data_IF_068883949147
#
_entry.id   IF_068883949147
#
_cell.length_a   1.000
_cell.length_b   1.000
_cell.length_c   1.000
_cell.angle_alpha   90.00
_cell.angle_beta   90.00
_cell.angle_gamma   90.00
#
_symmetry.space_group_name_H-M   'P 1'
#
loop_
_entity.id
_entity.type
_entity.pdbx_description
1 polymer ?
#
# COMPACT_ATOMS: atom_id res chain seq x y z
N UNK A 1 28.02 -9.17 6.59
CA UNK A 1 27.94 -8.56 5.23
C UNK A 1 27.03 -7.04 5.49
N UNK A 2 27.58 -5.88 5.14
CA UNK A 2 27.25 -4.66 5.43
C UNK A 2 26.03 -4.81 4.53
N UNK A 3 24.48 -3.78 5.51
CA UNK A 3 23.71 -3.41 4.71
C UNK A 3 23.66 -2.61 3.14
N UNK A 4 24.66 -2.43 3.09
CA UNK A 4 25.18 -1.21 1.64
C UNK A 4 25.54 -2.80 0.42
N UNK A 5 25.89 -3.42 0.65
CA UNK A 5 26.22 -4.98 -0.27
C UNK A 5 25.05 -5.58 -0.82
N UNK A 6 24.16 -5.61 0.49
CA UNK A 6 22.80 -6.41 -0.52
C UNK A 6 22.04 -5.41 -1.10
N UNK A 7 21.72 -4.26 -0.48
CA UNK A 7 21.38 -3.22 -1.23
C UNK A 7 21.99 -3.18 -2.75
N UNK A 8 22.92 -3.11 -2.98
CA UNK A 8 23.59 -3.18 -4.03
C UNK A 8 22.98 -4.06 -5.03
N UNK A 9 23.41 -5.34 -4.42
CA UNK A 9 22.61 -7.01 -5.27
C UNK A 9 21.33 -6.73 -5.61
N UNK A 10 20.21 -6.28 -4.66
CA UNK A 10 18.70 -6.33 -5.18
C UNK A 10 18.61 -5.17 -6.28
N UNK A 11 19.28 -4.14 -6.16
CA UNK A 11 19.60 -2.87 -7.13
C UNK A 11 20.02 -3.21 -8.40
N UNK A 12 20.83 -4.13 -8.80
CA UNK A 12 21.38 -5.45 -9.71
C UNK A 12 20.13 -5.91 -10.48
N UNK A 13 19.34 -6.75 -9.36
CA UNK A 13 18.63 -7.71 -9.78
C UNK A 13 17.22 -6.79 -10.48
N UNK A 14 16.82 -5.51 -9.87
CA UNK A 14 15.55 -4.55 -10.20
C UNK A 14 16.15 -3.79 -11.57
N UNK A 15 16.95 -3.68 -11.81
CA UNK A 15 17.83 -2.96 -13.58
C UNK A 15 17.38 -4.30 -14.44
N UNK A 16 17.57 -5.47 -14.00
CA UNK A 16 17.52 -6.73 -14.71
C UNK A 16 16.51 -6.73 -16.18
N UNK A 17 16.04 -5.84 -16.98
CA UNK A 17 14.85 -6.14 -17.79
C UNK A 17 14.53 -7.81 -18.00
N UNK A 18 13.41 -8.26 -17.79
CA UNK A 18 12.99 -9.08 -18.04
C UNK A 18 12.91 -10.29 -16.70
N UNK A 19 13.76 -9.82 -15.32
CA UNK A 19 13.97 -10.97 -14.56
C UNK A 19 11.99 -10.23 -13.62
N UNK A 20 11.23 -11.21 -13.77
CA UNK A 20 10.14 -11.87 -12.90
C UNK A 20 10.54 -12.00 -11.44
N UNK A 21 9.20 -12.13 -11.31
CA UNK A 21 9.38 -12.51 -9.32
C UNK A 21 9.27 -14.24 -9.51
N UNK A 22 9.21 -15.43 -10.04
CA UNK A 22 9.23 -16.67 -10.21
C UNK A 22 10.40 -16.52 -10.70
N UNK A 23 10.90 -16.55 -11.62
CA UNK A 23 12.38 -16.59 -11.54
C UNK A 23 13.70 -16.42 -10.85
N UNK A 24 13.00 -14.88 -10.10
CA UNK A 24 14.14 -14.85 -8.76
C UNK A 24 14.27 -15.46 -8.02
N UNK A 25 12.51 -16.17 -7.50
CA UNK A 25 12.50 -16.89 -6.54
C UNK A 25 12.89 -18.40 -6.71
N UNK A 26 12.95 -18.86 -7.91
CA UNK A 26 13.87 -20.33 -8.07
C UNK A 26 15.39 -20.18 -7.82
N UNK A 27 16.03 -18.41 -8.34
CA UNK A 27 17.04 -18.20 -7.79
C UNK A 27 17.80 -18.53 -6.73
N UNK A 28 16.94 -17.49 -5.77
CA UNK A 28 16.54 -17.71 -4.37
C UNK A 28 16.80 -19.02 -3.35
N UNK A 29 16.03 -19.66 -4.48
CA UNK A 29 16.25 -21.22 -3.50
C UNK A 29 17.27 -22.47 -4.27
N UNK A 30 18.39 -21.09 -4.86
CA UNK A 30 19.62 -22.55 -5.75
C UNK A 30 20.81 -21.56 -5.12
N UNK A 31 20.83 -20.07 -4.40
CA UNK A 31 21.54 -19.45 -4.00
C UNK A 31 21.95 -18.90 -2.98
N UNK A 32 22.38 -18.51 -1.60
CA UNK A 32 22.61 -18.38 -0.36
C UNK A 32 21.87 -16.59 -0.19
N UNK A 33 22.36 -15.93 -1.40
CA UNK A 33 22.70 -14.93 -1.27
C UNK A 33 21.93 -14.20 -2.70
N UNK A 34 21.94 -12.49 -3.13
CA UNK A 34 21.38 -11.96 -4.04
C UNK A 34 22.52 -11.52 -4.30
N UNK A 35 23.56 -11.55 -3.67
CA UNK A 35 25.12 -11.19 -3.93
C UNK A 35 25.58 -12.27 -4.64
N UNK A 36 25.60 -13.82 -4.31
CA UNK A 36 25.70 -14.67 -5.05
C UNK A 36 25.50 -14.86 -6.03
N UNK A 37 24.35 -14.57 -6.39
CA UNK A 37 23.30 -14.33 -7.81
C UNK A 37 24.28 -13.39 -8.90
N UNK A 38 23.86 -12.01 -8.74
CA UNK A 38 25.22 -11.17 -9.33
C UNK A 38 26.43 -11.27 -9.60
N UNK A 39 27.46 -12.50 -8.91
CA UNK A 39 28.78 -13.03 -9.10
C UNK A 39 28.73 -14.02 -9.78
N UNK A 40 26.99 -14.65 -10.64
CA UNK A 40 27.32 -16.50 -11.57
C UNK A 40 28.13 -15.93 -12.39
N UNK A 41 27.92 -16.89 -13.58
CA UNK A 41 27.84 -17.03 -15.28
C UNK A 41 26.45 -16.93 -15.29
N UNK A 42 26.92 -16.48 -16.81
CA UNK A 42 25.60 -16.20 -18.22
C UNK A 42 25.24 -17.37 -18.01
N UNK A 43 25.87 -18.62 -17.81
CA UNK A 43 25.45 -20.17 -18.11
C UNK A 43 25.03 -20.54 -17.33
N UNK A 44 25.17 -20.28 -15.73
CA UNK A 44 24.76 -20.74 -14.74
C UNK A 44 23.48 -20.34 -14.29
N UNK A 45 23.24 -18.90 -14.63
CA UNK A 45 22.33 -18.04 -14.95
C UNK A 45 20.81 -18.39 -15.80
N UNK A 46 21.02 -18.83 -16.51
CA UNK A 46 20.69 -19.36 -18.02
C UNK A 46 20.04 -20.67 -17.76
N UNK A 47 20.79 -21.58 -17.11
CA UNK A 47 20.46 -23.08 -16.90
C UNK A 47 19.33 -23.08 -15.16
N UNK A 48 19.49 -21.84 -14.54
CA UNK A 48 18.68 -21.47 -13.50
C UNK A 48 17.41 -20.69 -14.71
N UNK A 49 16.79 -20.97 -16.21
CA UNK A 49 15.58 -20.60 -16.39
C UNK A 49 15.70 -18.77 -16.72
N UNK A 50 16.62 -18.59 -17.06
CA UNK A 50 16.51 -16.72 -17.73
C UNK A 50 17.21 -17.06 -18.82
N UNK A 51 16.79 -15.90 -19.15
CA UNK A 51 16.85 -15.35 -20.85
C UNK A 51 18.65 -15.00 -20.78
N UNK A 52 19.13 -15.53 -21.83
CA UNK A 52 20.23 -15.18 -22.26
C UNK A 52 20.38 -13.21 -21.89
N UNK A 53 19.51 -12.40 -22.41
CA UNK A 53 19.60 -10.88 -22.36
C UNK A 53 19.28 -11.04 -20.39
N UNK A 54 18.32 -11.84 -19.98
CA UNK A 54 18.53 -11.31 -18.65
C UNK A 54 19.73 -11.71 -17.40
N UNK A 55 20.43 -12.33 -17.84
CA UNK A 55 21.37 -13.08 -17.60
C UNK A 55 22.68 -12.42 -17.38
N UNK A 56 22.80 -11.95 -18.70
CA UNK A 56 23.88 -11.15 -19.15
C UNK A 56 24.19 -9.28 -18.54
N UNK A 57 22.88 -9.24 -18.31
CA UNK A 57 21.96 -7.64 -17.67
C UNK A 57 22.45 -7.88 -16.35
N UNK A 58 22.04 -8.83 -15.49
CA UNK A 58 22.66 -9.08 -13.86
C UNK A 58 24.40 -9.12 -13.62
N UNK A 59 25.25 -9.81 -14.79
CA UNK A 59 26.40 -10.09 -14.60
C UNK A 59 27.26 -8.24 -15.04
N UNK A 60 26.74 -8.01 -16.15
CA UNK A 60 27.22 -6.21 -16.76
C UNK A 60 25.91 -5.65 -16.54
N UNK A 61 25.39 -5.09 -15.64
CA UNK A 61 24.35 -4.23 -15.59
C UNK A 61 24.56 -2.59 -16.10
N UNK A 62 23.97 -1.71 -16.94
CA UNK A 62 23.90 -0.75 -16.94
C UNK A 62 24.94 0.02 -16.35
N UNK A 63 25.54 0.50 -16.54
CA UNK A 63 26.34 1.44 -15.34
C UNK A 63 25.71 2.74 -14.87
N UNK A 64 25.23 3.52 -15.91
CA UNK A 64 24.58 4.72 -15.85
C UNK A 64 23.20 4.50 -15.26
N UNK A 65 22.35 3.59 -15.91
CA UNK A 65 20.84 3.37 -15.06
C UNK A 65 21.48 3.06 -13.45
N UNK A 66 22.26 2.32 -13.37
CA UNK A 66 22.81 1.93 -11.80
C UNK A 66 23.14 2.99 -10.63
N UNK A 67 24.07 3.90 -11.56
CA UNK A 67 24.61 4.92 -11.26
C UNK A 67 23.41 6.22 -10.87
N UNK A 68 22.26 5.93 -11.51
CA UNK A 68 21.20 6.97 -12.01
C UNK A 68 20.66 6.51 -10.54
N UNK A 69 20.01 5.54 -10.26
CA UNK A 69 19.82 4.49 -9.17
C UNK A 69 19.79 4.56 -7.85
N UNK A 70 21.33 4.48 -7.59
CA UNK A 70 22.08 5.08 -6.47
C UNK A 70 21.98 6.16 -5.88
N UNK A 71 22.51 7.35 -6.87
CA UNK A 71 22.36 8.65 -6.61
C UNK A 71 20.56 8.97 -6.05
N UNK A 72 19.71 8.13 -6.79
CA UNK A 72 18.10 8.06 -6.14
C UNK A 72 18.21 8.17 -5.05
N UNK A 73 18.64 7.14 -4.51
CA UNK A 73 18.34 6.44 -3.39
C UNK A 73 19.35 7.38 -1.97
N UNK A 74 20.91 8.42 -2.83
CA UNK A 74 21.07 8.91 -1.60
C UNK A 74 20.05 9.85 -0.94
N UNK A 75 19.01 10.12 -1.29
CA UNK A 75 17.79 11.00 -0.54
C UNK A 75 17.05 10.10 0.61
N UNK A 76 17.51 11.19 1.27
CA UNK A 76 16.10 10.60 3.01
C UNK A 76 14.93 9.93 2.61
N UNK A 77 14.30 10.27 1.88
CA UNK A 77 12.77 9.93 1.44
C UNK A 77 12.51 9.05 1.00
N UNK A 78 13.89 8.79 0.15
CA UNK A 78 13.89 7.59 -1.06
C UNK A 78 14.25 6.08 -0.74
N UNK A 79 13.30 5.18 -0.44
CA UNK A 79 13.74 3.84 -0.45
C UNK A 79 13.72 3.16 -1.19
N UNK A 80 14.60 1.55 -0.75
CA UNK A 80 14.00 0.85 -1.96
C UNK A 80 14.08 -0.65 -1.09
N UNK A 81 12.89 -1.75 -0.96
CA UNK A 81 12.28 -2.06 -0.05
C UNK A 81 12.13 -3.88 -0.94
N UNK A 82 13.00 -4.89 -0.66
CA UNK A 82 13.34 -5.81 -1.49
C UNK A 82 12.16 -6.81 -0.81
N UNK A 83 11.69 -8.03 -1.52
CA UNK A 83 11.13 -9.24 -0.98
C UNK A 83 11.18 -9.90 0.17
N UNK A 84 12.93 -9.93 0.74
CA UNK A 84 13.34 -10.45 2.05
C UNK A 84 13.29 -9.37 2.89
N UNK A 85 13.33 -8.40 2.46
CA UNK A 85 13.48 -7.20 3.99
C UNK A 85 12.16 -7.44 4.95
N UNK A 86 11.86 -6.81 5.77
CA UNK A 86 11.85 -7.19 6.96
C UNK A 86 9.90 -6.34 6.97
N UNK A 87 10.27 -4.68 6.22
CA UNK A 87 9.82 -4.07 5.82
C UNK A 87 8.81 -3.80 4.42
N UNK A 88 9.02 -5.28 3.82
CA UNK A 88 8.40 -5.62 2.49
C UNK A 88 6.45 -6.03 3.44
N UNK A 89 5.98 -5.22 2.29
CA UNK A 89 4.27 -5.19 2.77
C UNK A 89 3.81 -6.93 2.57
N UNK A 90 3.19 -7.48 3.72
CA UNK A 90 2.97 -8.86 3.42
C UNK A 90 2.05 -9.54 2.95
N UNK A 91 0.78 -8.29 2.71
CA UNK A 91 -0.39 -8.57 1.87
C UNK A 91 0.34 -8.75 0.34
N UNK A 92 1.52 -8.02 -0.35
CA UNK A 92 1.56 -8.05 -1.40
C UNK A 92 2.73 -9.33 -1.38
N UNK A 93 3.59 -9.49 -0.05
CA UNK A 93 4.24 -10.87 -0.50
C UNK A 93 3.68 -12.00 -0.79
N UNK A 94 1.97 -12.21 -0.26
CA UNK A 94 1.23 -12.96 -0.63
C UNK A 94 0.34 -13.52 -1.74
N UNK A 95 0.74 -12.27 -2.12
CA UNK A 95 0.00 -11.97 -3.93
C UNK A 95 1.05 -12.66 -4.65
N UNK A 96 -0.17 -13.07 -5.78
CA UNK A 96 0.79 -13.96 -6.86
C UNK A 96 1.28 -12.73 -7.84
N UNK A 97 2.74 -12.97 -8.25
CA UNK A 97 3.35 -12.05 -9.26
C UNK A 97 4.15 -10.52 -8.14
N UNK A 98 4.36 -11.24 -7.14
CA UNK A 98 4.33 -9.81 -6.14
C UNK A 98 6.43 -9.37 -6.68
N UNK A 99 6.23 -8.24 -6.80
CA UNK A 99 7.28 -7.46 -7.13
C UNK A 99 8.59 -7.76 -6.00
N UNK A 100 9.58 -7.86 -6.57
CA UNK A 100 10.77 -8.49 -6.13
C UNK A 100 11.52 -7.26 -5.16
N UNK A 101 11.02 -6.07 -5.55
CA UNK A 101 11.71 -4.75 -5.13
C UNK A 101 10.53 -3.47 -5.43
N UNK A 102 10.48 -2.78 -4.33
CA UNK A 102 9.66 -1.70 -4.49
C UNK A 102 10.50 -0.64 -4.38
N UNK A 103 10.41 0.29 -5.42
CA UNK A 103 10.81 1.71 -4.72
C UNK A 103 9.77 3.06 -4.26
N UNK A 104 10.42 3.52 -3.32
CA UNK A 104 9.20 4.22 -2.47
C UNK A 104 10.00 5.69 -2.18
N UNK A 105 8.91 6.42 -2.51
CA UNK A 105 9.22 8.18 -1.87
C UNK A 105 8.18 8.60 -0.65
N UNK A 106 8.95 8.78 0.26
CA UNK A 106 7.60 9.30 1.50
C UNK A 106 8.28 7.92 2.84
N UNK A 107 6.92 7.85 3.71
CA UNK A 107 6.70 6.96 4.75
C UNK A 107 6.46 5.82 4.06
N UNK A 108 7.68 4.77 4.07
CA UNK A 108 7.80 3.40 3.72
C UNK A 108 6.31 2.50 4.79
N UNK A 109 6.50 2.53 5.75
CA UNK A 109 5.70 2.01 6.99
C UNK A 109 3.91 1.90 6.79
N UNK A 110 3.96 2.72 5.57
CA UNK A 110 2.08 2.37 5.64
C UNK A 110 1.74 1.74 4.53
N UNK A 111 3.24 0.84 4.06
CA UNK A 111 2.62 0.15 3.00
C UNK A 111 2.49 -1.61 3.96
N UNK A 112 2.57 -1.56 5.39
CA UNK A 112 2.05 -2.66 5.93
C UNK A 112 0.90 -2.93 7.23
N UNK A 113 0.35 -0.82 6.72
CA UNK A 113 -0.49 -0.71 7.54
C UNK A 113 -2.24 -1.10 6.46
N UNK A 114 -3.07 -1.42 7.32
CA UNK A 114 -4.67 -2.23 6.65
C UNK A 114 -4.78 -0.98 5.52
N UNK A 115 -4.87 -0.98 4.67
CA UNK A 115 -5.34 -0.33 3.09
C UNK A 115 -6.14 -0.84 2.71
N UNK A 116 -6.61 0.35 1.95
CA UNK A 116 -8.30 -0.09 0.30
C UNK A 116 -7.88 0.98 -0.56
N UNK A 117 -7.64 -0.06 -1.50
CA UNK A 117 -7.38 0.34 -2.45
C UNK A 117 -9.42 0.99 -3.74
N UNK A 118 -8.77 2.32 -3.82
CA UNK A 118 -9.92 3.05 -4.70
C UNK A 118 -10.00 3.50 -5.91
N UNK A 119 -10.54 3.12 -6.75
CA UNK A 119 -10.20 2.97 -8.10
C UNK A 119 -11.39 3.38 -8.77
N UNK A 120 -11.37 3.86 -10.12
CA UNK A 120 -12.19 4.37 -11.37
C UNK A 120 -11.29 4.73 -12.56
N UNK A 121 -12.97 5.72 -13.24
CA UNK A 121 -12.58 5.85 -14.27
C UNK A 121 -11.96 7.29 -14.46
N UNK A 122 -11.05 7.53 -15.33
CA UNK A 122 -9.65 8.59 -15.35
C UNK A 122 -11.16 9.97 -15.99
N UNK A 123 -12.42 9.69 -17.04
CA UNK A 123 -13.51 10.35 -16.87
C UNK A 123 -14.46 10.29 -16.30
N UNK A 124 -14.07 10.16 -15.12
CA UNK A 124 -14.89 10.23 -14.09
C UNK A 124 -16.30 11.46 -14.25
N UNK A 125 -17.56 11.41 -13.48
CA UNK A 125 -18.43 12.38 -13.61
C UNK A 125 -18.22 13.16 -12.14
N UNK A 126 -18.70 13.88 -12.22
CA UNK A 126 -18.82 15.54 -11.09
C UNK A 126 -19.26 14.32 -9.64
N UNK A 127 -20.14 13.89 -9.59
CA UNK A 127 -20.94 12.81 -8.56
C UNK A 127 -19.76 11.25 -8.39
N UNK A 128 -19.26 11.44 -9.77
CA UNK A 128 -18.10 10.45 -9.33
C UNK A 128 -16.92 10.83 -8.20
N UNK A 129 -16.93 11.64 -8.80
CA UNK A 129 -15.43 12.54 -7.94
C UNK A 129 -15.65 12.87 -6.60
N UNK A 130 -17.27 13.19 -6.23
CA UNK A 130 -17.29 13.68 -5.16
C UNK A 130 -17.53 12.11 -4.06
N UNK A 131 -18.11 11.17 -4.87
CA UNK A 131 -18.39 9.76 -4.08
C UNK A 131 -17.38 9.46 -3.70
N UNK A 132 -16.22 9.37 -4.30
CA UNK A 132 -15.07 8.66 -4.00
C UNK A 132 -14.20 9.95 -3.46
N UNK A 133 -14.32 11.25 -3.48
CA UNK A 133 -14.01 11.95 -1.95
C UNK A 133 -14.52 11.61 -0.73
N UNK A 134 -15.64 11.13 -0.74
CA UNK A 134 -16.63 11.03 0.33
C UNK A 134 -16.52 9.64 1.03
N UNK A 135 -15.87 8.59 0.39
CA UNK A 135 -15.87 7.27 0.88
C UNK A 135 -13.58 7.30 1.31
N UNK A 136 -12.59 8.17 0.09
CA UNK A 136 -11.91 8.23 0.87
C UNK A 136 -11.66 8.98 2.24
N UNK A 137 -12.60 9.99 2.72
CA UNK A 137 -12.47 10.48 3.77
C UNK A 137 -12.50 9.51 5.00
N UNK A 138 -13.94 9.62 5.02
CA UNK A 138 -14.66 8.21 5.72
C UNK A 138 -13.79 7.02 5.82
N UNK A 139 -13.02 6.44 5.25
CA UNK A 139 -12.46 4.99 5.39
C UNK A 139 -10.80 5.71 5.74
N UNK A 140 -10.44 6.78 5.30
CA UNK A 140 -9.06 7.78 6.31
C UNK A 140 -9.28 7.56 7.51
N UNK A 141 -10.01 8.00 7.77
CA UNK A 141 -10.93 8.96 9.18
C UNK A 141 -11.00 7.29 9.93
N UNK A 142 -11.60 6.10 9.86
CA UNK A 142 -11.83 4.77 10.62
C UNK A 142 -9.97 4.63 10.57
N UNK A 143 -9.44 5.03 9.75
CA UNK A 143 -8.08 4.34 10.37
C UNK A 143 -7.34 3.56 8.79
N UNK A 144 -8.33 3.25 7.74
CA UNK A 144 -7.39 2.87 6.58
C UNK A 144 -6.52 3.46 5.94
N UNK A 145 -5.61 3.20 5.36
CA UNK A 145 -4.67 3.81 4.47
C UNK A 145 -5.34 3.77 3.07
N UNK A 146 -5.59 4.60 2.00
CA UNK A 146 -6.40 5.08 1.22
C UNK A 146 -4.83 4.64 0.22
N UNK A 147 -5.27 3.49 -1.38
CA UNK A 147 -4.59 3.63 -2.04
C UNK A 147 -4.48 3.56 -3.12
N UNK A 148 -3.97 4.30 -4.24
CA UNK A 148 -4.90 4.35 -5.48
C UNK A 148 -3.38 4.36 -6.51
N UNK A 149 -3.59 4.55 -7.44
CA UNK A 149 -2.93 4.46 -8.90
C UNK A 149 -2.36 6.17 -9.35
N UNK A 150 -2.53 7.03 -9.40
CA UNK A 150 -2.20 8.46 -9.00
C UNK A 150 -3.36 8.78 -10.72
N UNK A 151 -3.98 8.27 -11.39
CA UNK A 151 -4.38 8.82 -12.39
C UNK A 151 -5.30 9.97 -12.34
N UNK A 152 -6.00 10.50 -13.49
CA UNK A 152 -7.06 11.75 -13.29
C UNK A 152 -8.47 10.57 -13.10
N UNK A 153 -9.39 11.66 -12.51
CA UNK A 153 -10.59 11.12 -12.11
C UNK A 153 -10.67 10.59 -10.83
N UNK A 154 -11.25 9.39 -10.53
CA UNK A 154 -11.69 8.61 -9.20
C UNK A 154 -10.07 8.81 -8.38
N UNK A 155 -9.02 8.53 -9.19
CA UNK A 155 -7.56 8.22 -7.92
C UNK A 155 -7.23 9.32 -7.53
N UNK A 156 -7.38 10.10 -8.41
CA UNK A 156 -6.70 11.72 -7.87
C UNK A 156 -8.16 12.26 -7.05
N UNK A 157 -8.90 12.38 -6.73
CA UNK A 157 -10.04 12.80 -5.79
C UNK A 157 -10.06 12.36 -4.95
N UNK A 158 -9.43 10.46 -4.82
CA UNK A 158 -9.33 10.03 -3.73
C UNK A 158 -8.35 10.51 -2.92
N UNK A 159 -6.73 10.38 -3.72
CA UNK A 159 -5.58 11.00 -2.87
C UNK A 159 -5.51 11.94 -2.32
N UNK A 160 -6.59 13.33 -3.28
CA UNK A 160 -6.70 14.53 -2.94
C UNK A 160 -7.48 14.46 -1.64
N UNK A 161 -8.67 13.86 -1.22
CA UNK A 161 -9.63 13.80 -0.14
C UNK A 161 -9.00 13.37 1.42
N UNK A 162 -8.05 12.27 1.06
CA UNK A 162 -6.78 12.03 1.94
C UNK A 162 -6.07 13.67 2.50
N UNK A 163 -5.55 13.91 1.37
CA UNK A 163 -4.11 15.01 1.54
C UNK A 163 -5.04 16.32 2.02
N UNK A 164 -5.88 16.43 1.89
CA UNK A 164 -6.84 17.64 2.47
C UNK A 164 -6.97 17.86 4.02
N UNK A 165 -7.03 16.26 4.59
CA UNK A 165 -7.85 15.90 5.49
C UNK A 165 -5.69 16.27 6.63
N UNK A 166 -4.85 15.82 5.61
CA UNK A 166 -3.70 15.52 6.07
C UNK A 166 -3.81 14.00 6.72
N UNK A 167 -4.38 12.98 5.92
CA UNK A 167 -4.27 11.65 6.40
C UNK A 167 -3.24 10.53 5.50
N UNK A 168 -3.10 9.72 5.43
CA UNK A 168 -2.13 9.00 4.47
C UNK A 168 -2.48 8.72 3.57
N UNK A 169 -2.25 8.37 3.09
CA UNK A 169 -2.76 7.94 1.11
C UNK A 169 -1.06 7.49 0.31
N UNK A 170 -1.32 6.22 -0.16
CA UNK A 170 -0.36 5.59 -1.57
C UNK A 170 -0.52 5.41 -2.58
N UNK A 171 0.31 6.24 -3.10
CA UNK A 171 0.01 6.14 -4.50
C UNK A 171 0.92 4.97 -5.33
N UNK A 172 0.31 4.43 -6.52
CA UNK A 172 1.29 3.01 -6.45
C UNK A 172 1.43 3.85 -8.01
N UNK A 173 2.55 4.07 -9.03
CA UNK A 173 3.10 4.91 -10.22
C UNK A 173 3.65 3.69 -10.71
N UNK A 174 3.09 3.64 -12.48
CA UNK A 174 3.45 3.02 -13.59
C UNK A 174 4.89 3.47 -14.08
N UNK A 175 6.06 4.18 -13.68
CA UNK A 175 6.99 4.93 -13.77
C UNK A 175 8.25 4.78 -12.66
N UNK A 176 9.15 5.06 -12.77
CA UNK A 176 9.71 5.38 -12.34
C UNK A 176 9.98 6.52 -11.74
N UNK A 177 9.84 6.92 -10.14
CA UNK A 177 9.45 7.98 -9.18
C UNK A 177 10.51 9.39 -9.45
N UNK A 178 11.36 9.43 -10.50
CA UNK A 178 11.71 10.75 -10.77
C UNK A 178 11.21 11.70 -11.38
N UNK A 179 10.24 11.00 -12.16
CA UNK A 179 9.00 11.39 -12.32
C UNK A 179 7.34 11.04 -12.34
N UNK A 180 6.67 12.05 -12.50
CA UNK A 180 5.15 11.75 -12.29
C UNK A 180 4.25 12.05 -13.74
N UNK A 181 3.65 10.61 -13.38
CA UNK A 181 2.46 10.58 -14.79
C UNK A 181 1.14 10.55 -14.26
N UNK A 182 0.31 10.85 -14.77
CA UNK A 182 -0.01 12.14 -15.56
C UNK A 182 0.63 13.28 -14.73
N UNK A 183 1.65 14.37 -15.46
CA UNK A 183 2.02 15.53 -15.00
C UNK A 183 1.02 16.68 -14.79
N UNK A 184 -0.01 16.03 -15.31
CA UNK A 184 -1.29 17.20 -14.12
C UNK A 184 -1.42 16.82 -12.77
N UNK A 185 -1.08 15.79 -12.10
CA UNK A 185 -0.95 15.18 -10.74
C UNK A 185 0.29 15.60 -10.18
N UNK A 186 1.52 15.88 -10.54
CA UNK A 186 2.80 16.89 -10.24
C UNK A 186 2.61 17.13 -9.00
N UNK A 187 1.40 18.31 -8.61
CA UNK A 187 1.24 18.87 -7.06
C UNK A 187 0.29 18.12 -5.98
N UNK A 188 0.23 17.10 -6.45
CA UNK A 188 -0.73 16.17 -5.92
C UNK A 188 0.45 15.47 -5.63
N UNK A 189 0.75 14.82 -5.99
CA UNK A 189 1.99 13.72 -6.06
C UNK A 189 3.13 14.61 -4.81
N UNK A 190 3.57 15.66 -5.02
CA UNK A 190 4.06 16.23 -3.52
C UNK A 190 3.70 16.65 -2.54
N UNK A 191 2.47 16.71 -2.67
CA UNK A 191 1.65 16.63 -1.81
C UNK A 191 1.58 14.96 -0.46
N UNK A 192 1.31 13.58 -1.71
CA UNK A 192 1.33 12.91 -1.29
C UNK A 192 2.82 11.90 -0.37
N UNK A 193 3.80 12.96 -0.88
CA UNK A 193 5.17 12.42 -0.25
C UNK A 193 5.13 13.26 0.90
N UNK A 194 4.22 14.14 1.53
CA UNK A 194 4.23 14.76 2.57
C UNK A 194 3.53 14.06 4.01
N UNK A 195 2.81 13.92 3.35
CA UNK A 195 2.22 12.66 4.04
C UNK A 195 1.63 11.46 4.33
N UNK A 196 1.99 10.90 2.96
CA UNK A 196 2.03 9.19 2.50
C UNK A 196 2.61 8.78 1.76
N UNK A 197 2.94 7.80 0.61
CA UNK A 197 3.93 7.48 -0.15
C UNK A 197 3.79 6.88 -1.31
N UNK A 198 4.81 7.45 -2.47
CA UNK A 198 4.43 7.18 -3.43
C UNK A 198 5.41 6.16 -3.97
N UNK A 199 5.40 4.61 -5.02
CA UNK A 199 5.79 3.20 -5.17
C UNK A 199 5.42 3.18 -6.11
N UNK A 200 6.87 2.23 -6.71
CA UNK A 200 6.67 1.63 -8.10
C UNK A 200 7.69 0.73 -7.97
N UNK A 201 7.27 -0.61 -8.88
CA UNK A 201 8.19 -1.66 -9.14
C UNK A 201 9.03 -0.88 -10.06
N UNK A 202 8.91 0.02 -10.64
CA UNK A 202 9.97 0.51 -11.91
C UNK A 202 11.31 1.14 -11.68
N UNK A 203 12.43 1.05 -11.70
CA UNK A 203 13.41 1.68 -11.18
C UNK A 203 13.34 3.41 -12.22
N UNK A 204 13.90 3.78 -11.01
CA UNK A 204 14.14 5.59 -11.54
C UNK A 204 14.57 5.46 -13.14
N UNK A 205 14.07 6.47 -14.09
CA UNK A 205 14.71 6.54 -14.92
C UNK A 205 13.54 5.98 -16.19
N UNK A 206 12.61 4.85 -15.90
CA UNK A 206 11.62 4.39 -16.60
C UNK A 206 10.57 5.07 -16.86
N UNK A 207 10.40 5.36 -18.05
CA UNK A 207 9.44 6.21 -18.90
C UNK A 207 7.80 5.51 -18.89
N UNK A 208 6.64 6.24 -18.57
CA UNK A 208 5.50 5.90 -18.83
C UNK A 208 5.18 5.03 -20.41
N UNK A 209 4.67 3.75 -19.94
CA UNK A 209 4.04 2.89 -21.38
C UNK A 209 3.42 2.47 -20.63
N UNK A 210 2.10 2.16 -22.03
CA UNK A 210 1.00 1.76 -21.84
C UNK A 210 0.73 0.51 -21.25
N UNK A 211 1.74 -0.83 -21.13
CA UNK A 211 1.69 -1.82 -20.82
C UNK A 211 2.17 -1.77 -19.03
N UNK A 212 2.85 -0.67 -18.71
CA UNK A 212 3.07 -0.56 -17.36
C UNK A 212 1.96 0.00 -16.36
N UNK A 213 0.60 0.05 -16.97
CA UNK A 213 -0.51 0.51 -15.50
C UNK A 213 -1.10 -0.82 -15.58
N UNK A 214 -1.29 -1.46 -16.26
CA UNK A 214 -2.09 -2.78 -15.98
C UNK A 214 -0.83 -3.34 -15.15
N UNK A 215 0.07 -3.33 -15.18
CA UNK A 215 0.68 -4.48 -14.72
C UNK A 215 1.49 -3.78 -13.36
N UNK A 216 1.12 -2.37 -13.23
CA UNK A 216 1.05 -1.90 -11.62
C UNK A 216 0.11 -2.35 -10.89
N UNK A 217 -1.45 -2.66 -11.13
CA UNK A 217 -2.62 -2.38 -10.63
C UNK A 217 -2.57 -3.51 -9.97
N UNK A 218 -2.16 -4.72 -10.19
CA UNK A 218 -1.78 -6.34 -9.51
C UNK A 218 -1.15 -5.63 -7.96
N UNK A 219 -0.08 -4.35 -7.89
CA UNK A 219 0.52 -3.69 -6.57
C UNK A 219 -0.75 -3.28 -6.08
N UNK A 220 -1.87 -2.21 -6.07
CA UNK A 220 -2.47 -1.38 -5.71
C UNK A 220 -3.96 -2.35 -4.95
N UNK A 221 -4.13 -3.42 -5.48
CA UNK A 221 -5.05 -4.90 -4.96
C UNK A 221 -3.75 -5.69 -3.83
N UNK A 222 -2.82 -5.97 -4.40
CA UNK A 222 -1.92 -6.44 -3.67
C UNK A 222 -1.40 -5.80 -2.29
N UNK A 223 -1.53 -4.66 -2.10
CA UNK A 223 -1.60 -3.78 -0.79
C UNK A 223 -2.44 -3.94 -0.31
N UNK A 224 -3.72 -3.79 -0.47
CA UNK A 224 -5.12 -4.04 0.02
C UNK A 224 -5.95 -4.44 0.46
N UNK A 225 -6.41 -4.52 1.69
CA UNK A 225 -7.56 -6.13 2.72
C UNK A 225 -9.15 -5.95 1.48
N UNK A 226 -8.95 -4.96 0.39
CA UNK A 226 -10.05 -4.96 -0.70
C UNK A 226 -9.97 -3.20 -1.24
N UNK A 227 -10.32 -3.62 -2.85
CA UNK A 227 -11.23 -2.90 -3.74
C UNK A 227 -12.20 -2.09 -3.80
N UNK A 228 -12.19 -0.71 -3.71
CA UNK A 228 -13.85 -0.09 -3.67
C UNK A 228 -13.51 0.50 -5.55
N UNK A 229 -14.63 -0.06 -6.12
CA UNK A 229 -14.74 0.79 -7.78
C UNK A 229 -16.03 1.57 -7.99
N UNK A 230 -15.47 3.04 -7.82
CA UNK A 230 -16.27 3.90 -7.85
C UNK A 230 -17.45 3.88 -9.20
N UNK A 231 -16.72 4.20 -10.20
CA UNK A 231 -17.16 4.69 -11.84
C UNK A 231 -16.29 3.32 -12.53
N UNK A 232 -16.96 2.80 -13.42
CA UNK A 232 -16.50 2.03 -14.19
C UNK A 232 -16.96 1.92 -15.49
N UNK A 233 -16.69 2.30 -17.05
CA UNK A 233 -17.11 1.81 -17.72
C UNK A 233 -16.52 -0.04 -18.37
N UNK A 234 -17.27 -0.48 -19.19
CA UNK A 234 -16.94 -1.48 -19.27
C UNK A 234 -15.72 -2.22 -19.93
N UNK A 235 -14.86 -1.28 -20.52
CA UNK A 235 -13.48 -1.03 -20.83
C UNK A 235 -12.73 -0.76 -19.56
N UNK A 236 -13.06 -0.33 -18.74
CA UNK A 236 -12.10 0.88 -17.78
C UNK A 236 -10.88 -0.26 -17.06
N UNK A 237 -9.49 0.61 -17.19
CA UNK A 237 -8.95 -0.28 -16.63
C UNK A 237 -9.34 -0.62 -14.64
N UNK A 238 -9.96 -0.03 -14.62
CA UNK A 238 -10.18 -0.36 -13.03
C UNK A 238 -11.03 -1.57 -13.04
N UNK A 239 -11.09 -2.54 -13.95
CA UNK A 239 -11.73 -3.42 -13.86
C UNK A 239 -10.97 -4.71 -13.53
N UNK A 240 -9.63 -4.09 -13.79
CA UNK A 240 -8.27 -5.06 -13.85
C UNK A 240 -7.52 -5.07 -12.74
N UNK A 241 -7.82 -4.17 -12.07
CA UNK A 241 -7.57 -4.04 -10.82
C UNK A 241 -8.74 -4.58 -9.90
N UNK A 242 -9.81 -4.63 -10.28
CA UNK A 242 -11.14 -5.68 -9.43
C UNK A 242 -10.86 -7.02 -9.99
N UNK A 243 -10.38 -7.15 -10.71
CA UNK A 243 -9.72 -8.72 -11.60
C UNK A 243 -8.33 -9.08 -10.17
N UNK A 244 -7.50 -8.96 -10.88
CA UNK A 244 -6.35 -9.14 -9.67
C UNK A 244 -6.66 -8.77 -8.54
N UNK A 245 -7.87 -8.03 -7.33
CA UNK A 245 -8.23 -8.16 -6.06
C UNK A 245 -8.97 -9.28 -5.95
N UNK A 246 -10.15 -10.11 -7.15
CA UNK A 246 -10.79 -11.22 -7.30
C UNK A 246 -9.33 -12.43 -6.89
N UNK A 247 -8.48 -12.64 -7.90
CA UNK A 247 -7.59 -13.28 -8.02
C UNK A 247 -6.27 -13.53 -7.09
N UNK A 248 -6.39 -12.29 -6.54
CA UNK A 248 -5.26 -12.02 -4.78
C UNK A 248 -5.95 -12.81 -3.64
N UNK A 249 -8.00 -13.59 -3.87
CA UNK A 249 -8.47 -13.27 -2.70
C UNK A 249 -8.96 -12.61 -1.59
N UNK A 250 -8.92 -10.81 -2.18
CA UNK A 250 -9.17 -9.84 -1.85
C UNK A 250 -10.74 -9.53 -2.37
N UNK A 251 -11.17 -8.24 -1.59
CA UNK A 251 -12.81 -7.88 -1.21
C UNK A 251 -12.78 -7.25 -2.61
N UNK A 252 -13.86 -7.46 -3.44
CA UNK A 252 -14.15 -5.99 -4.19
C UNK A 252 -15.71 -5.75 -3.69
N UNK A 253 -15.20 -4.41 -4.09
CA UNK A 253 -16.63 -3.46 -3.71
C UNK A 253 -17.12 -2.80 -5.03
N UNK A 254 -18.30 -2.60 -4.94
CA UNK A 254 -18.60 -1.42 -6.00
C UNK A 254 -19.88 -0.77 -5.87
N UNK A 255 -19.72 0.48 -5.92
CA UNK A 255 -20.88 1.38 -5.71
C UNK A 255 -21.61 0.82 -7.13
N UNK A 256 -22.85 0.97 -6.93
CA UNK A 256 -24.51 1.28 -7.97
C UNK A 256 -24.21 2.53 -8.51
N UNK A 257 -25.02 2.42 -9.51
CA UNK A 257 -25.19 3.52 -10.17
C UNK A 257 -26.41 3.48 -11.43
N UNK A 258 -27.03 4.77 -12.03
CA UNK A 258 -27.76 4.49 -13.20
C UNK A 258 -27.49 3.59 -14.31
N UNK A 259 -28.69 2.65 -14.28
CA UNK A 259 -28.67 1.83 -15.38
C UNK A 259 -28.47 2.42 -16.93
N UNK A 260 -28.37 3.65 -17.12
CA UNK A 260 -28.36 4.22 -18.34
C UNK A 260 -27.16 4.96 -18.43
N UNK A 261 -26.17 5.11 -17.01
CA UNK A 261 -24.73 5.31 -16.72
C UNK A 261 -23.57 4.42 -17.77
N UNK A 262 -23.24 5.25 -18.68
CA UNK A 262 -22.47 4.11 -19.13
C UNK A 262 -21.19 3.97 -18.07
N UNK A 263 -20.58 5.08 -17.28
CA UNK A 263 -20.11 4.58 -16.37
C UNK A 263 -20.19 4.00 -14.89
N UNK A 264 -21.76 3.67 -15.12
CA UNK A 264 -21.80 2.16 -13.77
C UNK A 264 -21.78 0.87 -14.46
N UNK A 265 -21.95 0.69 -15.66
CA UNK A 265 -21.98 -0.26 -16.58
C UNK A 265 -20.35 -1.61 -15.99
N UNK A 266 -19.18 -1.32 -15.86
CA UNK A 266 -18.84 -2.12 -15.00
C UNK A 266 -18.78 -2.17 -13.88
N UNK A 267 -19.45 -1.11 -12.80
CA UNK A 267 -19.78 -1.86 -11.31
C UNK A 267 -20.40 -2.77 -11.38
N UNK A 268 -22.14 -2.68 -12.00
CA UNK A 268 -23.21 -3.66 -12.65
C UNK A 268 -22.59 -5.02 -12.98
N UNK A 269 -21.42 -4.73 -13.74
CA UNK A 269 -20.58 -6.08 -14.33
C UNK A 269 -20.31 -6.65 -13.15
N UNK A 270 -19.41 -6.29 -11.73
CA UNK A 270 -18.45 -6.51 -11.06
C UNK A 270 -19.85 -7.20 -9.88
N UNK A 271 -20.85 -6.10 -9.81
CA UNK A 271 -22.14 -6.47 -8.47
C UNK A 271 -22.37 -7.75 -9.05
N UNK A 272 -22.69 -8.05 -10.72
CA UNK A 272 -23.25 -9.47 -10.88
C UNK A 272 -21.99 -10.92 -10.68
N UNK A 273 -21.22 -10.44 -10.61
CA UNK A 273 -19.95 -11.51 -10.54
C UNK A 273 -19.20 -11.82 -9.07
N UNK A 274 -19.93 -11.16 -7.92
CA UNK A 274 -20.04 -11.30 -6.96
C UNK A 274 -19.32 -10.41 -5.70
N UNK A 275 -19.22 -8.99 -6.69
CA UNK A 275 -18.61 -7.78 -6.14
C UNK A 275 -19.48 -7.29 -4.73
N UNK A 276 -19.29 -6.90 -3.56
CA UNK A 276 -20.06 -6.38 -2.85
C UNK A 276 -20.47 -5.30 -2.69
N UNK A 277 -22.03 -5.17 -3.35
CA UNK A 277 -22.31 -3.83 -3.83
C UNK A 277 -22.31 -2.60 -1.97
N UNK A 278 -21.85 -1.82 -2.34
CA UNK A 278 -22.01 -0.84 -1.30
C UNK A 278 -22.18 0.81 -1.44
N UNK A 279 -23.19 1.21 -0.33
CA UNK A 279 -23.63 2.64 -0.67
C UNK A 279 -23.06 3.42 0.80
N UNK A 280 -22.48 2.61 1.64
CA UNK A 280 -21.52 3.41 2.33
C UNK A 280 -20.40 2.92 3.10
N UNK A 281 -19.03 3.78 3.29
CA UNK A 281 -18.38 3.18 4.17
C UNK A 281 -18.18 2.37 5.08
N UNK A 282 -19.20 2.56 6.08
CA UNK A 282 -19.46 1.46 6.88
C UNK A 282 -19.91 0.15 6.60
N UNK A 283 -20.13 -0.07 5.04
CA UNK A 283 -20.57 -1.60 4.54
C UNK A 283 -18.77 -2.00 4.51
N UNK A 284 -17.88 -1.15 3.92
CA UNK A 284 -16.56 -1.62 3.54
C UNK A 284 -16.06 -2.00 4.76
N UNK A 285 -16.42 -1.42 6.30
CA UNK A 285 -15.59 -1.03 7.31
C UNK A 285 -15.57 -2.36 8.05
N UNK A 286 -17.39 -2.69 7.89
CA UNK A 286 -17.98 -4.17 8.57
C UNK A 286 -16.97 -5.22 8.05
N UNK A 287 -16.88 -5.58 6.93
CA UNK A 287 -16.69 -6.01 5.76
C UNK A 287 -15.02 -6.31 6.33
N UNK A 288 -14.26 -5.22 6.29
CA UNK A 288 -12.87 -5.65 6.30
C UNK A 288 -11.59 -5.43 7.69
N UNK A 289 -13.20 -4.96 8.67
CA UNK A 289 -12.67 -4.77 10.50
C UNK A 289 -11.58 -5.82 10.80
N UNK A 290 -12.68 -7.17 10.80
CA UNK A 290 -11.39 -8.58 10.99
C UNK A 290 -10.30 -8.77 10.66
N UNK A 291 -9.98 -8.73 9.24
CA UNK A 291 -8.93 -8.71 8.84
C UNK A 291 -7.85 -7.33 9.10
N UNK A 292 -8.13 -5.74 8.92
CA UNK A 292 -7.45 -4.79 9.49
C UNK A 292 -6.83 -5.26 10.85
N UNK A 293 -7.66 -5.71 11.91
CA UNK A 293 -7.53 -5.67 13.58
C UNK A 293 -6.47 -7.10 13.33
N UNK A 294 -6.12 -8.28 13.15
CA UNK A 294 -5.50 -9.09 12.87
C UNK A 294 -4.07 -8.71 11.94
N UNK A 295 -4.27 -7.80 11.25
CA UNK A 295 -3.00 -7.44 10.04
C UNK A 295 -2.05 -6.31 11.14
N UNK A 296 -2.74 -5.36 11.96
CA UNK A 296 -2.39 -4.41 13.22
C UNK A 296 -1.31 -5.61 14.15
N UNK A 297 -2.11 -6.26 14.70
CA UNK A 297 -1.87 -6.86 15.85
C UNK A 297 -0.41 -7.99 15.05
N UNK A 298 -0.48 -8.62 14.13
CA UNK A 298 1.19 -9.10 13.15
C UNK A 298 1.93 -8.20 13.36
N UNK A 299 1.54 -6.51 13.01
CA UNK A 299 2.56 -5.97 12.30
C UNK A 299 2.96 -5.17 13.66
N UNK A 300 2.31 -5.17 14.95
CA UNK A 300 3.32 -5.01 16.27
C UNK A 300 3.90 -5.94 16.48
N UNK A 301 3.20 -7.21 16.42
CA UNK A 301 4.12 -8.84 17.22
C UNK A 301 5.61 -8.96 16.32
N UNK A 302 5.56 -8.56 15.19
CA UNK A 302 6.77 -8.83 14.57
C UNK A 302 8.26 -7.42 14.46
N UNK A 303 7.33 -6.34 15.11
CA UNK A 303 8.56 -5.42 15.37
C UNK A 303 8.88 -5.74 16.81
N UNK A 304 8.23 -6.13 17.46
CA UNK A 304 8.63 -6.89 19.20
C UNK A 304 9.64 -8.21 19.06
N UNK A 305 9.83 -8.98 17.91
CA UNK A 305 10.14 -10.38 18.09
C UNK A 305 12.08 -10.16 17.39
N UNK A 306 12.22 -8.62 16.64
CA UNK A 306 13.19 -8.85 16.38
C UNK A 306 14.37 -7.68 16.92
N UNK A 307 13.48 -7.44 18.52
CA UNK A 307 13.93 -6.84 19.37
C UNK A 307 14.00 -7.24 20.74
N UNK A 308 13.87 -8.28 20.84
CA UNK A 308 13.82 -9.32 22.08
C UNK A 308 15.06 -10.02 22.29
N UNK A 309 15.90 -9.71 22.91
CA UNK A 309 16.64 -10.83 24.34
C UNK A 309 15.06 -12.39 25.08
N UNK A 310 15.96 -13.30 24.79
CA UNK A 310 14.66 -14.30 25.23
C UNK A 310 14.15 -14.55 26.77
N UNK A 311 13.93 -13.30 27.50
CA UNK A 311 12.98 -13.75 27.90
C UNK A 311 12.03 -12.47 28.77
N UNK A 312 10.61 -12.54 28.10
CA UNK A 312 9.82 -11.93 28.97
C UNK A 312 8.41 -12.40 28.07
N UNK A 313 7.05 -12.99 28.52
CA UNK A 313 5.62 -13.27 27.78
C UNK A 313 5.00 -11.86 27.42
N UNK A 314 4.63 -11.94 26.19
CA UNK A 314 4.19 -11.50 25.12
C UNK A 314 3.05 -10.10 25.00
N UNK A 315 2.47 -10.74 26.28
CA UNK A 315 1.05 -10.19 25.98
C UNK A 315 1.14 -8.67 27.21
N UNK A 316 1.86 -8.43 27.79
CA UNK A 316 1.84 -7.35 29.14
C UNK A 316 2.59 -6.10 28.30
N UNK A 317 3.21 -5.59 26.90
CA UNK A 317 3.46 -4.64 26.46
C UNK A 317 2.60 -3.95 25.62
N UNK A 318 1.91 -5.14 24.67
CA UNK A 318 0.89 -4.65 23.82
C UNK A 318 -0.23 -3.92 24.78
N UNK A 319 -0.67 -4.87 25.66
CA UNK A 319 -1.83 -4.51 26.84
C UNK A 319 -1.25 -3.22 27.29
N UNK A 320 -0.17 -2.90 27.60
CA UNK A 320 0.55 -1.47 28.31
C UNK A 320 -0.15 -0.23 27.54
N UNK A 321 0.27 -0.94 26.34
CA UNK A 321 0.28 0.22 24.85
C UNK A 321 -1.20 1.09 25.14
N UNK A 322 -1.96 0.01 24.95
CA UNK A 322 -3.44 0.27 24.90
C UNK A 322 -3.90 1.06 26.11
N UNK A 323 -3.19 0.72 27.17
CA UNK A 323 -3.50 1.24 29.03
C UNK A 323 -3.47 2.72 29.13
N UNK A 324 -1.99 2.80 28.15
CA UNK A 324 -1.58 4.45 28.11
C UNK A 324 -2.12 4.74 27.13
N UNK A 325 -2.34 4.45 26.46
CA UNK A 325 -3.35 5.34 25.60
C UNK A 325 -4.95 5.46 25.61
N UNK A 326 -5.46 4.83 26.28
CA UNK A 326 -6.65 5.27 27.19
C UNK A 326 -6.76 5.44 28.59
N UNK A 327 -5.69 5.81 28.75
CA UNK A 327 -5.17 6.60 30.04
C UNK A 327 -5.07 8.02 29.38
N UNK A 328 -4.38 8.44 28.68
CA UNK A 328 -3.73 9.44 28.00
C UNK A 328 -5.39 9.95 27.51
N UNK A 329 -6.29 10.00 26.73
CA UNK A 329 -7.68 9.79 26.53
C UNK A 329 -8.37 10.40 27.09
N UNK A 330 -8.92 10.13 28.87
CA UNK A 330 -9.83 10.34 29.84
C UNK A 330 -11.30 9.79 29.58
N UNK A 331 -12.22 10.68 28.94
CA UNK A 331 -13.71 10.44 29.47
C UNK A 331 -13.98 11.78 28.24
N UNK A 332 -13.19 12.86 27.78
CA UNK A 332 -13.44 13.56 27.38
C UNK A 332 -12.92 13.57 25.75
N UNK A 333 -13.90 14.44 24.54
CA UNK A 333 -13.15 14.37 23.36
C UNK A 333 -11.80 14.42 23.27
N UNK A 334 -10.94 13.85 22.89
CA UNK A 334 -9.68 14.45 22.44
C UNK A 334 -9.20 14.07 21.05
N UNK A 335 -8.20 14.84 20.16
CA UNK A 335 -7.58 14.63 19.10
C UNK A 335 -6.64 13.86 18.83
N UNK A 336 -6.10 13.44 17.80
CA UNK A 336 -5.00 12.30 17.43
C UNK A 336 -3.86 13.31 18.17
N UNK A 337 -3.88 14.45 17.44
CA UNK A 337 -2.17 15.82 18.15
C UNK A 337 -2.38 15.78 19.64
N UNK A 338 -3.66 15.56 20.17
CA UNK A 338 -3.74 15.48 21.66
C UNK A 338 -3.02 14.54 22.57
N UNK A 339 -3.27 13.35 21.67
CA UNK A 339 -3.33 11.79 22.52
C UNK A 339 -1.68 11.64 22.09
N UNK A 340 -1.23 12.15 20.54
CA UNK A 340 0.01 12.24 20.91
C UNK A 340 1.30 13.00 21.36
N UNK A 341 0.78 13.98 21.91
CA UNK A 341 1.64 14.78 22.99
C UNK A 341 1.52 14.18 24.24
N UNK A 342 0.33 13.36 24.58
CA UNK A 342 -0.24 12.98 26.20
C UNK A 342 0.66 11.99 26.40
N UNK A 343 0.82 10.62 25.03
CA UNK A 343 1.30 9.39 25.73
C UNK A 343 2.79 9.05 24.99
N UNK A 344 2.90 10.38 23.98
CA UNK A 344 4.28 10.33 24.10
C UNK A 344 4.69 9.09 22.35
N UNK A 345 3.68 8.27 22.24
CA UNK A 345 3.38 7.64 20.55
C UNK A 345 3.35 9.17 19.60
N UNK A 346 3.84 7.61 18.40
CA UNK A 346 3.71 8.52 17.05
C UNK A 346 2.32 8.46 16.67
N UNK A 347 2.19 9.48 15.26
CA UNK A 347 0.56 9.38 15.06
C UNK A 347 -0.20 7.91 13.97
N UNK A 348 0.86 7.87 13.91
CA UNK A 348 0.66 6.37 13.59
C UNK A 348 0.00 5.34 14.31
N UNK A 349 0.89 5.36 15.23
CA UNK A 349 0.34 3.92 15.96
C UNK A 349 -0.42 4.77 16.93
N UNK A 350 -0.77 5.90 17.53
CA UNK A 350 -2.47 6.52 17.96
C UNK A 350 -3.16 5.75 17.03
N UNK A 351 -3.02 6.08 15.76
CA UNK A 351 -3.96 6.00 14.81
C UNK A 351 -4.46 4.70 14.92
N UNK A 352 -3.33 3.77 14.17
CA UNK A 352 -3.70 2.28 14.55
C UNK A 352 -4.59 1.63 16.18
N UNK A 353 -4.04 2.51 16.92
CA UNK A 353 -4.44 1.92 17.87
C UNK A 353 -6.30 2.65 18.23
N UNK A 354 -6.37 3.95 17.78
CA UNK A 354 -7.44 3.89 17.94
C UNK A 354 -8.52 4.09 16.79
N UNK A 355 -7.72 2.96 15.91
CA UNK A 355 -8.90 2.33 14.78
C UNK A 355 -9.32 0.91 15.61
N UNK A 356 -8.49 0.25 16.54
CA UNK A 356 -8.61 -1.32 16.75
C UNK A 356 -9.81 -1.08 18.02
N UNK A 357 -9.55 -0.02 18.88
CA UNK A 357 -10.25 0.30 20.27
C UNK A 357 -11.84 1.07 19.47
N UNK A 358 -11.83 1.16 18.65
CA UNK A 358 -13.21 2.20 18.03
C UNK A 358 -13.80 0.67 17.50
N UNK A 359 -13.34 -0.32 16.92
CA UNK A 359 -14.33 -1.57 16.47
C UNK A 359 -14.60 -2.35 17.33
N UNK A 360 -13.57 -2.21 18.38
CA UNK A 360 -13.91 -3.04 19.80
C UNK A 360 -15.18 -2.38 20.63
N UNK A 361 -15.31 -1.17 20.24
CA UNK A 361 -16.43 -0.76 20.60
C UNK A 361 -15.93 0.11 22.16
N UNK A 362 -14.70 0.60 21.75
CA UNK A 362 -14.51 0.86 23.75
C UNK A 362 -14.36 2.18 23.57
N UNK A 363 -14.42 2.90 22.07
CA UNK A 363 -14.43 4.58 22.37
C UNK A 363 -15.13 4.70 20.67
N UNK A 364 -15.63 5.81 20.50
CA UNK A 364 -16.43 6.38 19.32
C UNK A 364 -15.32 7.80 18.58
N UNK A 365 -15.96 7.96 17.28
CA UNK A 365 -15.36 8.96 16.39
C UNK A 365 -16.29 10.06 16.31
N UNK A 366 -15.94 11.40 17.18
CA UNK A 366 -16.62 12.59 16.86
C UNK A 366 -16.14 13.16 15.89
N UNK A 367 -17.04 14.13 16.00
CA UNK A 367 -17.11 15.17 14.10
C UNK A 367 -16.04 16.54 14.74
N UNK A 368 -15.01 16.72 13.84
CA UNK A 368 -13.87 17.02 13.88
C UNK A 368 -12.17 16.43 14.53
N UNK A 369 -12.67 14.98 13.59
CA UNK A 369 -11.42 14.05 13.93
C UNK A 369 -11.04 14.11 15.77
N UNK A 370 -12.42 14.19 16.53
CA UNK A 370 -11.73 13.61 17.96
C UNK A 370 -12.47 12.47 18.70
N UNK A 371 -12.18 11.80 18.96
CA UNK A 371 -12.15 10.55 19.93
C UNK A 371 -12.96 10.22 21.27
N UNK A 372 -13.72 9.66 21.82
CA UNK A 372 -14.42 9.53 23.02
C UNK A 372 -14.39 8.19 23.88
N UNK A 373 -14.21 7.78 24.77
CA UNK A 373 -14.07 6.71 25.48
C UNK A 373 -16.14 6.42 25.91
N UNK A 374 -16.03 5.53 25.78
CA UNK A 374 -17.45 4.72 25.67
C UNK A 374 -17.83 4.16 27.36
N UNK A 375 -18.15 4.76 27.92
CA UNK A 375 -18.51 3.80 29.00
C UNK A 375 -18.98 2.23 29.02
N UNK A 376 -18.26 1.67 29.48
CA UNK A 376 -18.78 0.22 29.81
C UNK A 376 -20.47 0.19 30.39
N UNK A 377 -21.52 -0.28 29.53
CA UNK A 377 -22.61 -0.42 30.42
C UNK A 377 -22.78 -1.57 31.12
N UNK A 378 -22.78 -1.74 32.23
CA UNK A 378 -22.75 -2.54 33.17
C UNK A 378 -24.13 -2.96 33.11
N UNK A 379 -23.93 -4.53 32.81
CA UNK A 379 -24.90 -5.44 32.30
C UNK A 379 -25.44 -5.84 33.37
#
# INVERSE_FOLDING_TARGET
MSTSTQVAGWLHLALAPGLGPAALTRLLASFDSVTEICNQSASTLMEGGLSAATANAIIDPDVRRLAMAERWLTHDAHHLICWNHVDYPPLLKDAAQSPFALFVVGNPVLLSLPQIAIVGSRSATANGVETASLFARHLSNSGFTVTSGLALGIDSAAHRACVEQSKPTVAVCGTGLDRVYPAKNATLAAAIEQCGALVSEFPPGVEPHKDHFPRRNRIISGLSLGTLVVEAGIHSGALITAGYAAEQGREVFAIPGSIHSPQSKGCHRLIKQGAKLVEAAADIIEELAPQAIARLRETQSGGEELRREPNKPADSAITAGYEKLLAAMGWDPVSVDGLVKRCGLTAAEVSSMLLILELEGQIESLSGGRYQRKGTKQQ
#
